data_IF_963248648802
#
_entry.id   IF_963248648802
#
_cell.length_a   1.000
_cell.length_b   1.000
_cell.length_c   1.000
_cell.angle_alpha   90.00
_cell.angle_beta   90.00
_cell.angle_gamma   90.00
#
_symmetry.space_group_name_H-M   'P 1'
#
loop_
_entity.id
_entity.type
_entity.pdbx_description
1 polymer ?
#
# COMPACT_ATOMS: atom_id res chain seq x y z
N UNK A 1 10.03 4.90 -11.69
CA UNK A 1 8.73 4.94 -10.74
C UNK A 1 8.32 6.23 -10.42
N UNK A 2 7.05 6.90 -10.70
CA UNK A 2 6.64 8.04 -9.91
C UNK A 2 5.50 7.66 -8.98
N UNK A 3 5.85 8.20 -7.48
CA UNK A 3 5.00 8.09 -6.40
C UNK A 3 4.50 9.64 -6.37
N UNK A 4 3.11 9.01 -5.90
CA UNK A 4 2.04 9.79 -5.58
C UNK A 4 1.17 9.77 -4.23
N UNK A 5 1.21 10.67 -3.36
CA UNK A 5 0.55 10.49 -1.98
C UNK A 5 -0.91 11.15 -1.68
N UNK A 6 -1.87 10.21 -2.57
CA UNK A 6 -3.46 11.45 -2.66
C UNK A 6 -4.13 11.51 -1.65
N UNK A 7 -4.02 11.29 -0.14
CA UNK A 7 -4.62 11.42 0.97
C UNK A 7 -3.79 11.35 2.43
N UNK A 8 -4.40 11.97 3.47
CA UNK A 8 -4.11 11.63 4.77
C UNK A 8 -4.01 10.41 4.82
N UNK A 9 -2.65 9.78 5.65
CA UNK A 9 -2.26 8.49 6.89
C UNK A 9 -3.70 8.69 7.88
N UNK A 10 -4.15 7.30 8.17
CA UNK A 10 -5.08 7.26 9.53
C UNK A 10 -4.47 6.27 10.06
N UNK A 11 -3.99 6.69 11.54
CA UNK A 11 -2.84 5.81 12.13
C UNK A 11 -4.35 5.20 13.22
N UNK A 12 -5.36 4.58 12.45
CA UNK A 12 -6.54 4.26 13.83
C UNK A 12 -5.69 2.68 14.11
N UNK A 13 -5.06 1.86 14.14
CA UNK A 13 -4.13 0.69 14.51
C UNK A 13 -2.67 1.03 14.52
N UNK A 14 -1.71 0.27 15.55
CA UNK A 14 -0.69 0.51 15.90
C UNK A 14 0.23 0.03 15.15
N UNK A 15 -0.60 -1.03 14.42
CA UNK A 15 0.44 -1.48 13.34
C UNK A 15 0.56 -1.01 11.75
N UNK A 16 -0.24 -0.05 11.71
CA UNK A 16 -0.63 0.93 10.53
C UNK A 16 0.89 1.64 10.16
N UNK A 17 1.46 2.48 11.06
CA UNK A 17 2.96 2.99 10.35
C UNK A 17 3.63 2.06 10.23
N UNK A 18 3.78 1.39 10.75
CA UNK A 18 5.03 -0.07 10.68
C UNK A 18 4.82 -0.34 9.28
N UNK A 19 3.40 -1.12 9.16
CA UNK A 19 3.20 -1.27 8.01
C UNK A 19 3.29 -0.59 6.28
N UNK A 20 2.77 1.03 7.02
CA UNK A 20 2.83 1.64 5.91
C UNK A 20 4.47 2.02 5.54
N UNK A 21 5.50 2.45 6.61
CA UNK A 21 6.67 3.04 6.12
C UNK A 21 7.17 1.50 5.44
N UNK A 22 7.32 0.31 5.67
CA UNK A 22 7.52 -0.94 4.60
C UNK A 22 7.17 -0.58 3.17
N UNK A 23 5.97 -0.65 2.91
CA UNK A 23 5.34 -0.30 1.72
C UNK A 23 6.18 0.85 1.20
N UNK A 24 6.39 1.91 2.12
CA UNK A 24 6.93 3.07 1.15
C UNK A 24 8.26 2.75 0.74
N UNK A 25 9.12 1.98 1.78
CA UNK A 25 10.25 0.93 1.35
C UNK A 25 10.40 0.52 0.22
N UNK A 26 9.88 -0.09 0.17
CA UNK A 26 9.24 -1.35 -1.13
C UNK A 26 9.13 -0.23 -2.19
N UNK A 27 8.33 0.86 -2.20
CA UNK A 27 8.19 1.71 -3.16
C UNK A 27 9.46 2.59 -3.99
N UNK A 28 10.33 2.47 -2.76
CA UNK A 28 11.41 4.04 -3.17
C UNK A 28 12.47 2.51 -3.42
N UNK A 29 12.90 1.43 -3.19
CA UNK A 29 13.91 0.91 -3.37
C UNK A 29 13.86 -0.60 -4.72
N UNK A 30 12.20 -0.19 -5.21
CA UNK A 30 12.24 -1.02 -6.33
C UNK A 30 12.89 -0.49 -7.62
N UNK A 31 12.90 -0.55 -9.13
CA UNK A 31 13.24 -0.19 -10.24
C UNK A 31 12.42 -0.32 -10.86
N UNK A 32 11.31 -1.29 -10.93
CA UNK A 32 10.71 -2.31 -11.56
C UNK A 32 9.10 -2.28 -11.07
N UNK A 33 8.56 -2.82 -11.54
CA UNK A 33 7.01 -2.98 -11.64
C UNK A 33 6.77 -4.28 -10.94
N UNK A 34 7.60 -5.28 -11.52
CA UNK A 34 8.21 -7.03 -10.87
C UNK A 34 8.74 -6.62 -9.28
N UNK A 35 10.11 -5.76 -9.23
CA UNK A 35 10.44 -6.07 -7.44
C UNK A 35 9.31 -5.47 -7.07
N UNK A 36 8.58 -4.35 -7.12
CA UNK A 36 7.53 -3.67 -6.18
C UNK A 36 6.46 -4.75 -5.82
N UNK A 37 6.18 -5.47 -7.04
CA UNK A 37 4.94 -6.67 -6.76
C UNK A 37 5.83 -7.68 -5.36
N UNK A 38 7.09 -8.33 -5.47
CA UNK A 38 7.74 -8.79 -4.96
C UNK A 38 7.90 -8.83 -3.87
N UNK A 39 7.87 -7.17 -3.44
CA UNK A 39 8.15 -6.38 -1.59
C UNK A 39 6.88 -6.46 -1.48
N UNK A 40 5.68 -5.86 -2.03
CA UNK A 40 4.45 -6.32 -1.13
C UNK A 40 4.02 -7.13 -1.16
N UNK A 41 4.29 -8.43 -1.63
CA UNK A 41 3.65 -9.82 -1.32
C UNK A 41 4.26 -10.22 -0.15
N UNK A 42 5.75 -10.09 -0.63
CA UNK A 42 6.56 -10.42 0.78
C UNK A 42 5.91 -9.40 2.27
N UNK A 43 5.94 -8.30 2.10
CA UNK A 43 5.38 -7.77 3.14
C UNK A 43 3.57 -8.07 3.59
N UNK A 44 2.89 -8.52 3.00
CA UNK A 44 1.99 -9.46 3.03
C UNK A 44 1.85 -10.42 3.65
N UNK A 45 2.74 -11.28 3.07
CA UNK A 45 2.89 -12.21 4.25
C UNK A 45 3.54 -12.40 5.50
N UNK A 46 4.13 -11.36 5.65
CA UNK A 46 5.39 -10.92 7.02
C UNK A 46 4.20 -10.02 8.13
N UNK A 47 3.35 -9.25 7.64
CA UNK A 47 2.26 -8.19 8.18
C UNK A 47 1.23 -8.46 7.99
N UNK A 48 0.36 -8.07 8.91
CA UNK A 48 -1.36 -7.83 8.63
C UNK A 48 -1.78 -6.82 7.73
N UNK A 49 -1.03 -7.05 6.42
CA UNK A 49 -0.96 -5.64 5.35
C UNK A 49 -2.81 -5.67 4.65
N UNK A 50 -2.61 -6.74 4.58
CA UNK A 50 -4.23 -6.92 3.92
C UNK A 50 -5.93 -6.79 4.58
N UNK A 51 -5.41 -6.48 6.01
CA UNK A 51 -6.79 -5.68 6.96
C UNK A 51 -6.75 -4.70 7.11
N UNK A 52 -5.58 -3.61 7.00
CA UNK A 52 -5.67 -2.86 7.02
C UNK A 52 -5.34 -1.82 5.59
N UNK A 53 -5.52 -2.45 4.51
CA UNK A 53 -5.14 -1.92 3.52
C UNK A 53 -5.22 -2.77 2.41
N UNK A 54 -5.87 -2.11 1.20
CA UNK A 54 -6.58 -2.79 0.31
C UNK A 54 -5.39 -2.36 -0.68
N UNK A 55 -4.56 -3.04 -1.80
CA UNK A 55 -4.28 -2.91 -3.05
C UNK A 55 -4.25 -3.38 -4.41
N UNK A 56 -3.53 -3.10 -5.36
CA UNK A 56 -3.62 -3.82 -6.63
C UNK A 56 -2.42 -2.71 -7.54
N UNK A 57 -2.78 -4.05 -8.55
CA UNK A 57 -1.83 -3.28 -10.01
C UNK A 57 -3.21 -3.02 -11.39
N UNK A 58 -3.01 -1.72 -11.43
CA UNK A 58 -3.54 -1.36 -13.01
C UNK A 58 -2.61 -2.16 -13.92
N UNK A 59 -2.85 -1.62 -15.29
CA UNK A 59 -2.02 -1.53 -16.45
C UNK A 59 -0.33 -1.09 -16.10
N UNK A 60 -0.56 0.54 -15.75
CA UNK A 60 0.72 0.99 -15.82
C UNK A 60 0.54 1.71 -14.30
N UNK A 61 0.46 1.09 -12.90
CA UNK A 61 0.18 1.85 -11.94
C UNK A 61 -0.18 0.76 -10.56
N UNK A 62 0.25 0.76 -9.82
CA UNK A 62 0.19 0.44 -8.37
C UNK A 62 -0.76 1.49 -7.20
N UNK A 63 -2.16 0.85 -7.07
CA UNK A 63 -2.28 1.92 -5.82
C UNK A 63 -2.51 0.89 -4.45
N UNK A 64 -2.78 2.03 -3.79
CA UNK A 64 -3.13 1.55 -2.07
C UNK A 64 -4.28 1.87 -1.59
N UNK A 65 -4.88 1.53 -0.70
CA UNK A 65 -6.05 2.16 0.00
C UNK A 65 -6.19 1.73 1.19
N UNK A 66 -6.62 2.61 2.11
CA UNK A 66 -7.25 2.21 4.13
C UNK A 66 -8.27 1.43 3.22
N UNK A 67 -8.75 0.08 4.22
CA UNK A 67 -9.85 -0.49 4.95
C UNK A 67 -10.50 0.52 5.92
N UNK A 68 -11.61 -0.22 5.89
CA UNK A 68 -12.36 0.10 7.05
C UNK A 68 -12.21 -0.62 8.55
N UNK A 69 -11.69 -0.15 9.53
CA UNK A 69 -11.75 -1.26 10.82
C UNK A 69 -13.13 -1.52 10.78
N UNK A 70 -14.20 -1.07 10.95
CA UNK A 70 -15.76 -1.71 10.90
C UNK A 70 -15.87 -2.65 10.49
N UNK A 71 -15.53 -2.78 9.09
CA UNK A 71 -16.00 -4.05 7.91
C UNK A 71 -15.12 -4.75 7.36
N UNK A 72 -14.02 -4.10 7.18
CA UNK A 72 -12.61 -4.73 6.49
C UNK A 72 -12.96 -4.06 4.89
N UNK A 73 -13.91 -3.20 4.43
CA UNK A 73 -14.21 -2.51 3.18
C UNK A 73 -13.37 -1.53 2.74
N UNK A 74 -12.81 -1.53 1.54
CA UNK A 74 -11.66 -0.39 0.75
C UNK A 74 -12.16 0.79 1.27
N UNK A 75 -11.76 2.35 1.43
CA UNK A 75 -12.00 3.22 1.37
C UNK A 75 -12.31 3.70 -0.14
N UNK A 76 -13.10 4.77 -0.06
CA UNK A 76 -13.28 5.35 -1.14
C UNK A 76 -12.21 5.92 -2.49
N UNK A 77 -11.06 6.26 -1.38
CA UNK A 77 -10.44 7.47 -1.86
C UNK A 77 -8.73 6.42 -1.96
N UNK A 78 -7.82 6.77 -2.92
CA UNK A 78 -6.45 6.26 -2.84
C UNK A 78 -5.93 6.82 -1.51
N UNK A 79 -5.17 6.46 -0.80
CA UNK A 79 -4.18 6.35 -0.02
C UNK A 79 -2.71 7.23 -1.15
N UNK A 80 -2.13 6.31 -2.06
CA UNK A 80 -1.28 6.70 -2.86
C UNK A 80 -1.45 5.87 -4.10
N UNK A 81 -0.70 6.76 -5.21
CA UNK A 81 -0.33 5.37 -6.39
C UNK A 81 1.37 5.90 -6.75
N UNK A 82 1.46 4.51 -7.28
CA UNK A 82 3.15 4.60 -8.16
C UNK A 82 2.41 4.22 -9.65
N UNK A 83 3.26 5.19 -10.45
CA UNK A 83 3.22 4.93 -11.60
C UNK A 83 4.76 4.30 -12.17
N UNK A 84 4.37 3.28 -13.08
CA UNK A 84 5.42 2.50 -13.87
C UNK A 84 5.96 3.21 -14.96
#
# INVERSE_FOLDING_TARGET
>A
MKTEIENIIYNSADEIPHILIRVINAITLSDNKEELRSAINQIAEETELDKFFAYGYGAHHFWLKHRRLSNGEPKEYRLLKVEF
#
